data_IF_871275067474
#
_entry.id   IF_871275067474
#
_cell.length_a   1.000
_cell.length_b   1.000
_cell.length_c   1.000
_cell.angle_alpha   90.00
_cell.angle_beta   90.00
_cell.angle_gamma   90.00
#
_symmetry.space_group_name_H-M   'P 1'
#
loop_
_entity.id
_entity.type
_entity.pdbx_description
1 polymer ?
#
# COMPACT_ATOMS: atom_id res chain seq x y z
N UNK A 1 -23.04 -10.58 1.32
CA UNK A 1 -21.62 -10.38 1.03
C UNK A 1 -20.88 -10.68 2.28
N UNK A 2 -19.91 -11.76 1.80
CA UNK A 2 -19.17 -12.27 2.82
C UNK A 2 -17.80 -11.12 3.27
N UNK A 3 -17.00 -10.94 2.00
CA UNK A 3 -16.08 -10.48 1.85
C UNK A 3 -15.94 -9.61 0.42
N UNK A 4 -15.79 -7.92 0.67
CA UNK A 4 -15.06 -7.04 -0.22
C UNK A 4 -13.89 -7.10 -0.44
N UNK A 5 -13.84 -7.25 -1.97
CA UNK A 5 -11.88 -7.11 -2.67
C UNK A 5 -11.97 -6.35 -3.64
N UNK A 6 -10.75 -5.24 -3.37
CA UNK A 6 -10.57 -3.88 -4.85
C UNK A 6 -9.09 -3.12 -4.07
N UNK A 7 -9.35 -1.88 -4.86
CA UNK A 7 -8.00 -1.37 -5.00
C UNK A 7 -8.59 -0.45 -4.00
N UNK A 8 -8.04 0.40 -3.14
CA UNK A 8 -7.86 1.51 -1.66
C UNK A 8 -8.36 2.20 -2.41
N UNK A 9 -8.34 2.74 -3.00
CA UNK A 9 -8.94 4.29 -3.86
C UNK A 9 -10.21 4.40 -4.07
N UNK A 10 -10.87 3.21 -4.72
CA UNK A 10 -12.07 2.54 -5.28
C UNK A 10 -13.02 2.49 -4.23
N UNK A 11 -12.29 1.59 -2.98
CA UNK A 11 -12.84 1.13 -1.94
C UNK A 11 -13.28 2.55 -0.79
N UNK A 12 -12.09 3.50 -0.52
CA UNK A 12 -12.35 4.43 0.06
C UNK A 12 -13.23 5.50 -0.34
N UNK A 13 -13.23 5.64 -2.18
CA UNK A 13 -13.87 6.68 -2.84
C UNK A 13 -15.45 6.02 -2.04
N UNK A 14 -15.96 4.51 -2.13
CA UNK A 14 -16.86 4.28 -2.24
C UNK A 14 -17.35 4.53 -0.64
N UNK A 15 -16.90 4.37 -0.15
CA UNK A 15 -16.89 4.33 1.75
C UNK A 15 -17.52 6.06 2.01
N UNK A 16 -16.65 7.02 0.88
CA UNK A 16 -16.49 8.20 1.25
C UNK A 16 -17.89 8.28 0.64
N UNK A 17 -18.76 8.10 -0.06
CA UNK A 17 -19.97 8.53 -1.06
C UNK A 17 -21.05 7.54 0.06
N UNK A 18 -20.87 6.28 0.51
CA UNK A 18 -21.67 5.73 1.62
C UNK A 18 -22.10 6.64 2.59
N UNK A 19 -21.02 7.14 3.32
CA UNK A 19 -21.00 7.85 4.45
C UNK A 19 -21.95 9.29 3.76
N UNK A 20 -21.44 10.15 3.22
CA UNK A 20 -22.04 11.34 2.68
C UNK A 20 -23.23 11.68 2.33
N UNK A 21 -24.04 10.11 1.78
CA UNK A 21 -25.66 10.05 1.38
C UNK A 21 -25.91 9.29 2.37
N UNK A 22 -25.06 8.90 3.46
CA UNK A 22 -25.89 7.92 4.90
C UNK A 22 -26.71 6.71 3.94
N UNK A 23 -26.10 5.84 3.05
CA UNK A 23 -27.17 4.54 2.71
C UNK A 23 -26.07 3.57 3.26
N UNK A 24 -27.70 2.56 3.91
CA UNK A 24 -27.56 1.59 4.33
C UNK A 24 -27.14 0.62 3.55
N UNK A 25 -25.83 0.10 4.07
CA UNK A 25 -24.99 -1.35 3.31
C UNK A 25 -25.40 -2.48 3.98
N UNK A 26 -25.54 -3.50 3.39
CA UNK A 26 -25.12 -4.93 4.19
C UNK A 26 -23.86 -4.99 4.41
N UNK A 27 -23.87 -5.04 6.36
CA UNK A 27 -22.07 -5.29 6.74
C UNK A 27 -21.31 -6.26 5.85
N UNK A 28 -20.60 -6.40 5.44
CA UNK A 28 -19.33 -7.38 5.02
C UNK A 28 -18.84 -8.25 6.42
N UNK A 29 -17.79 -9.14 6.17
CA UNK A 29 -17.05 -9.58 7.34
C UNK A 29 -15.80 -9.15 7.61
N UNK A 30 -15.62 -8.80 6.38
CA UNK A 30 -13.87 -8.27 6.25
C UNK A 30 -14.24 -7.38 4.62
N UNK A 31 -13.24 -6.54 4.93
CA UNK A 31 -12.40 -5.84 3.79
C UNK A 31 -10.86 -6.53 2.93
N UNK A 32 -10.80 -6.59 2.18
CA UNK A 32 -9.29 -6.76 1.41
C UNK A 32 -9.17 -5.65 0.72
N UNK A 33 -8.12 -4.63 0.99
CA UNK A 33 -7.32 -3.83 -0.15
C UNK A 33 -6.47 -3.89 -0.96
N UNK A 34 -6.25 -3.64 -1.80
CA UNK A 34 -4.33 -3.92 -2.88
C UNK A 34 -4.25 -2.98 -3.51
N UNK A 35 -3.14 -2.66 -4.97
CA UNK A 35 -2.66 -2.19 -5.36
C UNK A 35 -1.94 -0.55 -5.17
N UNK A 36 -2.16 -0.15 -3.90
CA UNK A 36 -1.71 1.39 -3.17
C UNK A 36 -1.70 0.82 -1.77
N UNK A 37 -0.46 1.29 -1.20
CA UNK A 37 -0.45 1.84 0.31
C UNK A 37 -1.53 2.18 0.95
N UNK A 38 -1.97 1.47 1.88
CA UNK A 38 -3.80 2.13 2.25
C UNK A 38 -3.05 3.13 3.42
N UNK A 39 -3.53 4.17 4.28
CA UNK A 39 -3.49 5.35 4.80
C UNK A 39 -4.12 5.15 5.75
N UNK A 40 -3.61 5.59 6.90
CA UNK A 40 -4.71 5.08 8.52
C UNK A 40 -5.96 5.79 8.64
N UNK A 41 -5.92 7.01 7.74
CA UNK A 41 -7.38 7.79 7.00
C UNK A 41 -7.92 7.00 6.55
N UNK A 42 -7.78 6.41 5.47
CA UNK A 42 -8.24 5.77 4.55
C UNK A 42 -8.98 4.53 5.16
N UNK A 43 -7.99 3.59 6.04
CA UNK A 43 -8.49 2.76 6.75
C UNK A 43 -9.85 2.86 7.87
N UNK A 44 -10.06 3.86 8.34
CA UNK A 44 -11.18 4.28 8.97
C UNK A 44 -11.72 4.62 8.83
N UNK A 45 -12.10 5.62 7.57
CA UNK A 45 -13.15 5.94 6.28
C UNK A 45 -13.97 4.80 6.38
N UNK A 46 -13.14 3.97 5.84
CA UNK A 46 -13.33 2.23 5.16
C UNK A 46 -13.99 1.47 6.19
N UNK A 47 -13.62 0.99 7.28
CA UNK A 47 -14.21 0.61 8.63
C UNK A 47 -15.22 1.38 8.28
N UNK A 48 -14.97 2.81 9.15
CA UNK A 48 -16.57 3.84 9.58
C UNK A 48 -17.55 3.18 8.46
N UNK A 49 -17.54 3.68 7.47
CA UNK A 49 -18.57 2.97 6.36
C UNK A 49 -19.22 1.62 6.37
N UNK A 50 -18.60 0.81 6.09
CA UNK A 50 -18.78 -0.89 5.95
C UNK A 50 -18.66 -1.59 7.72
N UNK A 51 -18.76 -0.85 8.58
CA UNK A 51 -18.21 -2.08 9.96
C UNK A 51 -17.93 -3.00 9.90
N UNK A 52 -16.55 -3.50 8.98
CA UNK A 52 -15.39 -4.23 9.26
C UNK A 52 -14.57 -4.22 8.89
N UNK A 53 -13.65 -4.85 9.47
CA UNK A 53 -12.02 -4.78 9.66
C UNK A 53 -11.75 -4.94 7.93
N UNK A 54 -10.43 -3.57 7.76
CA UNK A 54 -9.55 -3.74 6.42
C UNK A 54 -8.26 -4.60 6.70
N UNK A 55 -7.90 -5.31 5.70
CA UNK A 55 -6.78 -6.08 5.60
C UNK A 55 -6.30 -5.91 4.47
N UNK A 56 -4.63 -5.52 4.62
CA UNK A 56 -4.03 -4.77 3.10
C UNK A 56 -3.39 -6.44 2.95
N UNK A 57 -3.26 -6.14 1.49
CA UNK A 57 -2.80 -7.24 1.07
C UNK A 57 -1.89 -6.61 -0.28
N UNK A 58 -0.34 -7.18 -0.35
CA UNK A 58 0.47 -6.61 -0.94
C UNK A 58 0.47 -7.84 -2.74
N UNK A 59 0.62 -7.83 -3.93
CA UNK A 59 0.84 -7.92 -4.77
C UNK A 59 0.94 -7.65 -5.97
N UNK A 60 1.53 -7.66 -7.07
CA UNK A 60 1.67 -7.00 -8.50
C UNK A 60 1.07 -8.07 -9.83
N UNK A 61 1.06 -7.16 -10.92
CA UNK A 61 0.52 -7.59 -11.84
C UNK A 61 1.00 -9.18 -12.63
N UNK A 62 2.66 -8.91 -12.33
CA UNK A 62 3.71 -10.07 -12.58
C UNK A 62 3.73 -11.39 -12.06
N UNK A 63 3.44 -11.18 -10.56
CA UNK A 63 3.15 -12.83 -9.52
C UNK A 63 2.00 -11.83 -8.85
N UNK A 64 1.11 -12.43 -8.94
CA UNK A 64 -0.05 -12.40 -8.32
C UNK A 64 -0.30 -11.92 -6.52
N UNK A 65 0.01 -12.91 -5.88
CA UNK A 65 -0.18 -12.42 -4.84
C UNK A 65 0.98 -13.15 -3.62
N UNK A 66 1.78 -12.25 -3.21
CA UNK A 66 2.88 -11.53 -2.36
C UNK A 66 3.45 -12.07 -1.15
N UNK A 67 2.32 -11.28 -0.12
CA UNK A 67 2.04 -11.17 0.98
C UNK A 67 0.48 -10.35 1.56
N UNK A 68 -0.24 -10.72 2.63
CA UNK A 68 -1.24 -10.42 3.02
C UNK A 68 -1.21 -10.31 5.02
N UNK A 69 -2.39 -8.91 5.56
CA UNK A 69 -2.50 -8.65 6.61
C UNK A 69 -3.20 -10.34 7.64
N UNK A 70 -2.80 -10.37 8.29
CA UNK A 70 -3.72 -11.36 9.21
C UNK A 70 -4.64 -10.84 10.20
N UNK A 71 -5.56 -11.16 11.03
CA UNK A 71 -6.19 -10.69 12.04
C UNK A 71 -5.71 -9.62 12.99
N UNK A 72 -4.45 -9.67 13.26
CA UNK A 72 -3.60 -8.92 13.91
C UNK A 72 -3.04 -7.43 12.96
N UNK A 73 -3.35 -7.29 11.96
CA UNK A 73 -3.12 -6.67 11.22
C UNK A 73 -1.96 -5.65 11.35
N UNK A 74 -0.75 -6.40 12.15
CA UNK A 74 0.43 -5.53 12.13
C UNK A 74 1.71 -5.47 11.09
N UNK A 75 1.56 -6.35 10.69
CA UNK A 75 2.63 -6.65 9.33
C UNK A 75 1.78 -7.62 8.32
N UNK A 76 2.49 -7.78 7.41
CA UNK A 76 2.68 -8.59 6.12
C UNK A 76 2.82 -10.06 6.00
N UNK A 77 2.11 -11.23 6.00
CA UNK A 77 2.79 -12.74 6.06
C UNK A 77 2.82 -12.92 4.70
N UNK A 78 4.22 -12.87 4.09
CA UNK A 78 5.02 -13.56 2.92
C UNK A 78 4.51 -15.10 2.79
N UNK A 79 3.98 -14.82 1.56
CA UNK A 79 3.68 -16.85 0.53
C UNK A 79 4.49 -17.10 0.33
N UNK A 80 5.48 -17.20 1.53
CA UNK A 80 6.82 -17.80 1.47
C UNK A 80 7.24 -19.81 0.35
N UNK A 81 6.19 -20.18 0.69
CA UNK A 81 5.69 -21.60 -0.10
C UNK A 81 5.89 -21.47 -1.60
N UNK A 82 4.99 -20.38 -2.13
CA UNK A 82 4.67 -20.38 -3.63
C UNK A 82 5.33 -18.95 -4.01
N UNK A 83 6.14 -17.98 -3.16
CA UNK A 83 6.89 -17.26 -3.58
C UNK A 83 8.37 -16.80 -2.82
N UNK A 84 8.91 -16.52 -3.55
CA UNK A 84 10.48 -16.13 -2.84
C UNK A 84 10.68 -14.41 -2.99
N UNK A 85 10.72 -13.77 -1.69
CA UNK A 85 10.95 -12.47 -1.35
C UNK A 85 12.06 -12.24 -0.58
N UNK A 86 12.73 -11.57 -1.79
CA UNK A 86 14.37 -11.07 -1.06
C UNK A 86 14.20 -9.59 -1.18
N UNK A 87 15.16 -8.98 -0.18
CA UNK A 87 15.26 -7.30 0.35
C UNK A 87 16.40 -6.81 -0.11
N UNK A 88 16.90 -6.29 -0.90
CA UNK A 88 18.20 -5.71 -1.99
C UNK A 88 18.62 -4.44 -1.20
N UNK A 89 19.95 -4.47 -1.23
CA UNK A 89 20.49 -2.70 -0.98
C UNK A 89 20.66 -1.99 -2.56
N UNK A 90 21.29 -0.93 -2.33
CA UNK A 90 21.19 0.09 -3.41
C UNK A 90 22.99 -0.93 -4.64
N UNK A 91 23.48 -1.64 -4.06
CA UNK A 91 24.59 -2.74 -4.43
C UNK A 91 24.32 -4.23 -4.80
N UNK A 92 22.83 -4.62 -5.22
CA UNK A 92 21.99 -5.83 -5.21
C UNK A 92 22.43 -6.89 -4.32
N UNK A 93 23.24 -6.60 -3.29
CA UNK A 93 23.42 -7.36 -2.05
C UNK A 93 21.64 -7.29 -1.24
N UNK A 94 22.27 -8.65 -0.53
CA UNK A 94 20.78 -8.74 0.37
C UNK A 94 20.75 -7.50 1.25
N UNK A 95 19.84 -7.08 2.06
CA UNK A 95 19.94 -5.94 2.94
C UNK A 95 19.94 -7.41 4.19
N UNK A 96 20.50 -6.58 5.43
CA UNK A 96 20.62 -6.80 6.76
C UNK A 96 18.95 -6.85 7.05
N UNK A 97 18.72 -7.64 8.29
CA UNK A 97 17.63 -7.81 9.25
C UNK A 97 16.88 -6.16 9.82
N UNK A 98 15.51 -6.05 9.29
CA UNK A 98 14.94 -5.22 9.65
C UNK A 98 15.35 -3.86 8.77
N UNK A 99 16.49 -3.77 7.41
CA UNK A 99 16.86 -2.67 6.68
C UNK A 99 15.96 -2.47 5.68
N UNK A 100 15.18 -2.03 5.22
CA UNK A 100 14.65 -1.74 4.20
C UNK A 100 15.72 -1.61 2.50
N UNK A 101 14.76 -1.90 1.98
CA UNK A 101 15.46 -2.48 0.56
C UNK A 101 15.18 -2.39 -0.51
N UNK A 102 14.77 -2.88 -2.00
CA UNK A 102 14.29 -2.68 -3.25
C UNK A 102 13.43 -4.42 -3.11
N UNK A 103 12.87 -4.52 -3.10
CA UNK A 103 11.66 -5.82 -3.30
C UNK A 103 12.66 -6.40 -4.89
N UNK A 104 12.79 -7.98 -4.89
CA UNK A 104 12.95 -8.75 -5.67
C UNK A 104 12.08 -10.29 -5.63
N UNK A 105 11.41 -10.32 -6.44
CA UNK A 105 10.33 -11.64 -6.25
C UNK A 105 11.03 -12.72 -7.38
N UNK A 106 10.96 -13.77 -6.51
CA UNK A 106 10.88 -15.33 -7.43
C UNK A 106 9.65 -15.87 -7.43
N UNK A 107 9.07 -15.86 -8.58
CA UNK A 107 7.56 -16.88 -8.78
C UNK A 107 8.23 -18.56 -8.86
N UNK A 108 7.71 -19.26 -7.82
CA UNK A 108 8.10 -20.57 -7.28
C UNK A 108 7.16 -21.28 -8.12
N UNK A 109 6.03 -20.90 -8.72
CA UNK A 109 5.06 -21.75 -9.53
C UNK A 109 4.66 -21.66 -11.02
N UNK A 110 5.48 -20.34 -11.12
CA UNK A 110 5.43 -20.29 -13.20
C UNK A 110 6.43 -20.78 -13.71
N UNK A 111 5.89 -22.39 -13.83
CA UNK A 111 6.98 -22.78 -15.09
C UNK A 111 7.11 -22.18 -16.64
N UNK A 112 5.66 -21.93 -17.03
CA UNK A 112 5.97 -21.47 -18.58
C UNK A 112 6.22 -20.10 -18.61
N UNK A 113 6.53 -19.57 -17.95
CA UNK A 113 7.18 -17.89 -17.66
C UNK A 113 7.85 -18.01 -16.53
N UNK A 114 8.49 -18.29 -16.16
CA UNK A 114 9.37 -18.10 -14.96
C UNK A 114 9.59 -16.83 -14.72
N UNK A 115 9.38 -16.03 -13.79
CA UNK A 115 10.24 -15.07 -13.33
C UNK A 115 10.82 -15.15 -11.99
N UNK A 116 12.16 -14.89 -12.22
CA UNK A 116 12.70 -15.14 -11.36
C UNK A 116 14.05 -13.97 -11.45
N UNK A 117 14.19 -13.76 -9.44
CA UNK A 117 14.77 -12.32 -9.28
C UNK A 117 14.45 -10.69 -9.71
N UNK A 118 12.87 -10.63 -10.01
CA UNK A 118 12.03 -9.54 -10.45
C UNK A 118 11.95 -8.40 -9.89
N UNK A 119 12.34 -7.54 -10.04
CA UNK A 119 12.90 -6.18 -9.29
C UNK A 119 11.62 -5.00 -9.82
N UNK A 120 10.46 -5.21 -9.09
CA UNK A 120 9.47 -4.72 -9.24
C UNK A 120 9.17 -3.55 -9.27
N UNK A 121 9.92 -2.62 -8.47
CA UNK A 121 10.29 -1.13 -8.37
C UNK A 121 10.04 -0.82 -6.71
N UNK A 122 9.32 -1.94 -5.93
CA UNK A 122 9.15 -1.48 -4.84
C UNK A 122 9.86 -1.65 -3.24
N UNK A 123 9.67 -1.00 -2.48
CA UNK A 123 10.35 -1.06 -1.16
C UNK A 123 9.39 -1.72 -0.20
N UNK A 124 10.31 -2.58 0.62
CA UNK A 124 10.03 -2.72 2.27
C UNK A 124 10.83 -3.70 2.98
N UNK A 125 10.85 -4.11 3.84
CA UNK A 125 11.89 -4.51 4.56
C UNK A 125 11.19 -5.86 5.51
N UNK A 126 12.30 -7.17 5.55
CA UNK A 126 11.93 -8.84 6.53
C UNK A 126 11.28 -7.98 8.10
N UNK A 127 10.59 -8.17 8.61
CA UNK A 127 10.21 -7.85 10.37
C UNK A 127 10.40 -9.34 11.21
N UNK A 128 11.14 -9.24 11.40
CA UNK A 128 11.55 -10.70 12.42
C UNK A 128 10.22 -11.29 13.61
N UNK A 129 10.32 -11.96 14.39
CA UNK A 129 9.76 -12.84 15.06
C UNK A 129 8.64 -13.99 14.32
N UNK A 130 7.67 -14.23 15.27
CA UNK A 130 6.39 -14.66 14.99
C UNK A 130 5.32 -14.07 15.33
N UNK A 131 4.20 -14.51 14.48
CA UNK A 131 2.52 -13.44 14.40
C UNK A 131 2.00 -13.97 15.34
N UNK A 132 1.42 -13.60 16.36
CA UNK A 132 0.55 -13.82 17.55
C UNK A 132 -0.87 -14.56 16.68
N UNK A 133 -0.83 -14.91 15.53
CA UNK A 133 -2.30 -15.63 14.61
C UNK A 133 -1.91 -16.96 14.73
N UNK A 134 -0.78 -16.97 14.82
CA UNK A 134 -0.68 -18.71 14.47
C UNK A 134 -0.39 -19.24 13.30
N UNK A 135 -0.37 -18.23 12.28
CA UNK A 135 0.59 -18.58 11.02
C UNK A 135 2.03 -18.55 10.90
N UNK A 136 2.39 -19.51 10.54
CA UNK A 136 3.97 -19.59 10.80
C UNK A 136 4.14 -19.46 9.37
N UNK A 137 4.39 -18.07 8.83
CA UNK A 137 4.46 -17.53 7.48
C UNK A 137 5.56 -16.35 7.88
N UNK A 138 6.42 -16.17 7.01
CA UNK A 138 7.97 -15.07 7.27
C UNK A 138 6.91 -13.89 7.09
N UNK A 139 7.72 -12.34 8.10
CA UNK A 139 6.68 -11.25 8.03
C UNK A 139 7.75 -10.46 7.21
N UNK A 140 6.58 -9.22 6.84
CA UNK A 140 7.53 -8.10 5.96
C UNK A 140 6.60 -7.04 6.28
N UNK A 141 7.78 -5.66 5.74
CA UNK A 141 6.71 -4.71 6.56
C UNK A 141 5.56 -4.32 5.40
N UNK A 142 4.39 -3.63 5.33
CA UNK A 142 3.88 -2.47 4.66
C UNK A 142 4.64 -2.01 3.65
N UNK A 143 4.03 -2.58 2.49
CA UNK A 143 5.02 -1.13 1.23
C UNK A 143 4.78 -0.11 1.09
N UNK A 144 6.02 0.69 1.25
CA UNK A 144 6.00 1.93 0.89
C UNK A 144 5.59 2.99 0.32
N UNK A 145 5.51 2.33 -1.28
CA UNK A 145 5.17 2.67 -2.48
C UNK A 145 6.56 2.37 -2.99
N UNK A 146 6.50 2.64 -4.69
CA UNK A 146 7.44 2.68 -5.59
C UNK A 146 8.79 3.97 -5.56
N UNK A 147 9.53 3.47 -6.31
CA UNK A 147 10.79 4.62 -5.81
C UNK A 147 9.97 5.59 -7.30
N UNK A 148 9.53 5.91 -8.53
CA UNK A 148 8.74 6.52 -8.91
C UNK A 148 8.17 7.28 -8.10
N UNK A 149 7.49 7.15 -7.41
CA UNK A 149 6.42 7.75 -6.65
C UNK A 149 7.87 8.88 -5.71
N UNK A 150 8.62 8.86 -5.40
CA UNK A 150 9.70 9.58 -4.39
C UNK A 150 9.93 11.14 -4.51
N UNK A 151 10.14 11.85 -3.90
CA UNK A 151 10.42 13.13 -3.83
C UNK A 151 11.87 13.16 -3.03
N UNK A 152 13.20 13.44 -4.61
CA UNK A 152 14.35 13.61 -3.34
C UNK A 152 14.98 15.01 -3.20
N UNK A 153 15.13 15.30 -2.49
CA UNK A 153 15.51 16.93 -1.78
C UNK A 153 17.29 16.81 -2.18
N UNK A 154 17.46 18.16 -2.20
CA UNK A 154 18.81 18.43 -2.97
C UNK A 154 19.87 18.25 -1.86
N UNK A 155 19.65 17.86 -0.37
CA UNK A 155 19.96 17.53 0.85
C UNK A 155 20.50 15.76 0.51
N UNK A 156 19.79 15.28 -0.05
CA UNK A 156 19.88 13.51 -0.27
C UNK A 156 18.44 13.17 0.48
N UNK A 157 17.33 14.08 1.17
CA UNK A 157 16.55 13.87 1.87
C UNK A 157 15.63 12.99 0.79
N UNK A 158 14.85 11.60 1.06
CA UNK A 158 13.65 10.76 0.26
C UNK A 158 12.12 10.71 0.56
N UNK A 159 11.21 11.96 0.09
CA UNK A 159 9.73 11.52 0.85
C UNK A 159 9.31 10.71 -0.37
N UNK A 160 8.73 9.74 0.27
CA UNK A 160 8.10 8.32 0.04
C UNK A 160 6.43 9.00 -0.67
N UNK A 161 6.36 8.92 -1.77
CA UNK A 161 4.89 9.22 -2.25
C UNK A 161 3.83 9.26 -1.40
N UNK A 162 3.70 7.97 -0.41
CA UNK A 162 2.42 7.67 0.46
C UNK A 162 2.37 8.85 1.67
N UNK A 163 3.60 9.54 1.94
CA UNK A 163 3.28 10.48 2.68
C UNK A 163 3.09 11.54 2.61
N UNK A 164 3.08 12.24 0.82
CA UNK A 164 2.41 13.28 0.53
C UNK A 164 1.16 12.83 0.20
N UNK A 165 0.63 12.23 -0.18
CA UNK A 165 -0.88 11.33 -0.21
C UNK A 165 -1.27 11.45 1.56
N UNK A 166 -0.82 11.38 2.35
CA UNK A 166 -1.09 11.20 3.90
C UNK A 166 -1.32 12.97 4.62
N UNK A 167 -0.42 13.58 3.73
CA UNK A 167 -0.78 15.18 4.28
C UNK A 167 -2.30 16.02 3.60
N UNK A 168 -1.92 15.63 2.10
CA UNK A 168 -3.17 15.78 1.75
C UNK A 168 -4.73 15.03 2.00
N UNK A 169 -4.60 13.89 1.94
CA UNK A 169 -5.85 13.85 2.64
C UNK A 169 -6.40 14.14 4.48
N UNK A 170 -5.27 14.68 5.25
CA UNK A 170 -5.36 15.43 6.13
C UNK A 170 -6.43 16.87 5.98
N UNK A 171 -6.31 16.80 4.62
CA UNK A 171 -7.17 18.19 4.66
C UNK A 171 -8.62 18.23 3.32
N UNK A 172 -9.05 17.58 3.50
CA UNK A 172 -10.48 16.83 2.59
C UNK A 172 -11.49 18.23 2.06
N UNK A 173 -11.03 19.12 3.11
CA UNK A 173 -11.83 20.13 2.92
C UNK A 173 -11.57 21.31 1.62
N UNK A 174 -10.65 21.19 1.71
CA UNK A 174 -8.91 22.10 0.97
C UNK A 174 -8.79 21.43 0.13
N UNK A 175 -8.63 20.47 -0.30
CA UNK A 175 -8.03 19.91 -1.22
C UNK A 175 -8.87 18.57 -1.52
N UNK A 176 -9.79 18.69 -3.31
CA UNK A 176 -10.01 17.16 -3.55
C UNK A 176 -9.14 16.21 -4.15
N UNK A 177 -8.05 17.11 -5.52
CA UNK A 177 -6.91 16.05 -5.79
C UNK A 177 -6.11 17.13 -6.33
N UNK A 178 -4.64 16.22 -6.15
CA UNK A 178 -3.43 16.87 -5.93
C UNK A 178 -2.86 16.02 -6.94
N UNK A 179 -1.47 16.60 -7.36
CA UNK A 179 -0.44 16.19 -8.06
C UNK A 179 0.46 16.67 -7.63
N UNK A 180 1.66 16.10 -7.42
CA UNK A 180 3.39 16.13 -7.10
C UNK A 180 3.80 16.22 -8.03
N UNK A 181 4.48 16.85 -8.75
CA UNK A 181 5.76 16.99 -9.99
C UNK A 181 7.28 17.40 -9.11
N UNK A 182 8.09 16.47 -9.46
CA UNK A 182 9.86 17.07 -9.42
C UNK A 182 9.89 17.48 -10.89
N UNK A 183 10.79 18.40 -10.83
CA UNK A 183 11.39 18.74 -11.97
C UNK A 183 12.80 18.13 -12.24
N UNK A 184 13.36 18.17 -13.31
CA UNK A 184 15.09 17.74 -13.36
C UNK A 184 15.93 18.79 -12.47
N UNK A 185 15.42 19.31 -12.22
CA UNK A 185 16.36 20.92 -11.49
C UNK A 185 16.34 20.80 -9.95
N UNK A 186 15.06 19.91 -9.60
CA UNK A 186 15.03 19.80 -8.40
C UNK A 186 13.69 20.22 -7.92
N UNK A 187 13.08 21.36 -8.60
CA UNK A 187 11.73 22.30 -8.46
C UNK A 187 10.54 21.41 -8.26
N UNK A 188 9.84 21.45 -7.01
CA UNK A 188 8.49 20.36 -6.55
C UNK A 188 7.18 21.21 -7.10
N UNK A 189 6.70 21.69 -7.92
CA UNK A 189 5.10 21.45 -8.24
C UNK A 189 4.05 21.12 -7.29
N UNK A 190 3.41 21.32 -6.93
CA UNK A 190 1.70 21.30 -6.52
C UNK A 190 0.76 21.40 -7.53
N UNK A 191 0.31 20.46 -8.07
CA UNK A 191 -1.06 21.21 -8.80
C UNK A 191 -2.09 20.34 -8.03
N UNK A 192 -3.22 21.41 -7.45
CA UNK A 192 -4.08 20.82 -6.99
C UNK A 192 -5.32 21.27 -7.36
N UNK A 193 -6.38 20.56 -7.32
CA UNK A 193 -8.15 21.18 -7.79
C UNK A 193 -8.83 21.33 -5.87
N UNK A 194 -9.17 22.33 -5.60
CA UNK A 194 -9.75 22.59 -4.43
C UNK A 194 -11.17 21.74 -4.29
N UNK A 195 -11.37 21.69 -3.18
CA UNK A 195 -12.71 21.32 -2.94
C UNK A 195 -13.61 22.43 -2.56
N UNK A 196 -14.27 22.90 -3.65
CA UNK A 196 -15.51 23.63 -3.87
C UNK A 196 -16.29 23.78 -2.73
N UNK A 197 -16.48 24.36 -1.59
CA UNK A 197 -17.88 23.81 -1.16
C UNK A 197 -19.14 24.12 -2.18
N UNK A 198 -20.01 22.76 -2.35
CA UNK A 198 -20.71 23.14 -3.06
C UNK A 198 -21.85 24.43 -2.53
N UNK A 199 -21.78 25.07 -3.49
CA UNK A 199 -22.66 26.30 -3.08
C UNK A 199 -24.32 26.18 -3.68
N UNK A 200 -24.94 26.27 -2.75
CA UNK A 200 -26.62 25.79 -3.13
C UNK A 200 -27.10 26.72 -3.84
#
# INVERSE_FOLDING_TARGET
IKLIHGYVGAIDYMASFIRAHKISVRLPEAISVTASPITSVQEKNIEAAFGAPVYDQYGCSEVFWLAAQCKERKALHRFHDVRRIEFINANDLPCDHGIEGRIVITDLESYYFPIIRYLNGDYGKEIDGICSCGVNLPLMSKVQGRISENISLLDGTVIAGPYLTTIFYAYPEAVKQFQVHQQSNGDIYIKYVPAVADDE
#
